data_IF_057468622677
#
_entry.id   IF_057468622677
#
_cell.length_a   1.000
_cell.length_b   1.000
_cell.length_c   1.000
_cell.angle_alpha   90.00
_cell.angle_beta   90.00
_cell.angle_gamma   90.00
#
_symmetry.space_group_name_H-M   'P 1'
#
loop_
_entity.id
_entity.type
_entity.pdbx_description
1 polymer ?
#
# COMPACT_ATOMS: atom_id res chain seq x y z
N UNK A 1 28.21 -2.82 -15.55
CA UNK A 1 28.27 -4.27 -14.78
C UNK A 1 27.13 -3.96 -14.19
N UNK A 2 25.99 -4.18 -14.18
CA UNK A 2 25.06 -4.43 -13.17
C UNK A 2 25.16 -5.36 -11.82
N UNK A 3 26.05 -4.60 -10.69
CA UNK A 3 26.35 -5.59 -10.03
C UNK A 3 24.96 -6.34 -9.40
N UNK A 4 25.13 -7.54 -9.36
CA UNK A 4 23.92 -8.53 -9.02
C UNK A 4 24.06 -8.57 -7.19
N UNK A 5 23.41 -8.06 -6.59
CA UNK A 5 22.56 -7.29 -5.19
C UNK A 5 22.39 -9.21 -4.95
N UNK A 6 22.86 -9.56 -3.73
CA UNK A 6 22.50 -10.53 -3.34
C UNK A 6 21.46 -10.92 -2.96
N UNK A 7 20.82 -12.19 -3.11
CA UNK A 7 19.76 -12.56 -2.52
C UNK A 7 19.15 -11.86 -1.35
N UNK A 8 19.65 -12.00 0.11
CA UNK A 8 19.23 -11.02 0.95
C UNK A 8 19.83 -9.96 0.74
N UNK A 9 20.08 -8.91 0.21
CA UNK A 9 20.25 -7.15 -0.29
C UNK A 9 18.78 -7.37 -0.98
N UNK A 10 18.43 -7.70 -2.10
CA UNK A 10 16.93 -7.64 -2.91
C UNK A 10 15.89 -8.20 -1.52
N UNK A 11 15.70 -8.81 -0.84
CA UNK A 11 15.47 -9.00 0.18
C UNK A 11 15.13 -7.98 1.15
N UNK A 12 16.25 -7.60 1.61
CA UNK A 12 16.01 -6.01 2.97
C UNK A 12 15.66 -5.14 1.62
N UNK A 13 15.99 -4.50 0.94
CA UNK A 13 15.95 -3.48 0.15
C UNK A 13 13.90 -3.67 -0.15
N UNK A 14 13.99 -4.81 -0.94
CA UNK A 14 11.92 -5.01 -0.92
C UNK A 14 11.44 -4.54 0.61
N UNK A 15 11.82 -5.17 1.71
CA UNK A 15 11.30 -5.32 2.41
C UNK A 15 11.48 -3.78 3.35
N UNK A 16 12.34 -2.93 3.34
CA UNK A 16 12.34 -1.68 3.43
C UNK A 16 11.23 -0.67 2.86
N UNK A 17 11.56 -0.77 1.18
CA UNK A 17 10.58 -0.40 0.70
C UNK A 17 8.78 -0.51 0.26
N UNK A 18 8.18 -1.71 1.28
CA UNK A 18 7.47 -2.04 1.56
C UNK A 18 6.59 -1.10 2.95
N UNK A 19 7.73 -1.62 3.49
CA UNK A 19 7.68 -0.24 5.05
C UNK A 19 7.34 1.02 4.54
N UNK A 20 8.13 1.34 3.41
CA UNK A 20 7.97 3.13 3.35
C UNK A 20 6.09 3.09 2.46
N UNK A 21 5.92 2.06 1.57
CA UNK A 21 4.85 2.22 1.43
C UNK A 21 4.28 1.58 2.28
N UNK A 22 3.87 1.29 3.47
CA UNK A 22 2.67 0.90 3.93
C UNK A 22 2.58 2.04 4.79
N UNK A 23 3.54 2.77 5.23
CA UNK A 23 3.31 4.39 6.18
C UNK A 23 2.95 5.24 4.54
N UNK A 24 2.64 5.45 3.73
CA UNK A 24 2.35 5.88 2.68
C UNK A 24 0.73 5.67 2.75
N UNK A 25 0.41 4.65 3.15
CA UNK A 25 -0.95 3.90 2.91
C UNK A 25 -1.82 4.83 4.23
N UNK A 26 -1.11 4.37 5.28
CA UNK A 26 -1.60 4.39 6.85
C UNK A 26 -1.73 6.46 6.98
N UNK A 27 -0.82 7.26 6.13
CA UNK A 27 -1.26 8.50 6.27
C UNK A 27 -2.35 9.09 5.57
N UNK A 28 -2.49 8.00 4.47
CA UNK A 28 -3.15 8.64 3.15
C UNK A 28 -4.84 8.46 3.62
N UNK A 29 -4.60 6.90 4.60
CA UNK A 29 -5.72 6.52 5.57
C UNK A 29 -6.55 7.72 6.68
N UNK A 30 -5.18 7.82 7.26
CA UNK A 30 -5.62 8.79 8.59
C UNK A 30 -5.90 10.01 7.95
N UNK A 31 -5.56 10.82 7.05
CA UNK A 31 -5.82 12.33 6.11
C UNK A 31 -7.10 11.88 5.99
N UNK A 32 -7.69 10.57 5.42
CA UNK A 32 -9.39 10.21 4.45
C UNK A 32 -10.18 10.25 6.12
N UNK A 33 -9.67 9.43 7.10
CA UNK A 33 -10.51 9.42 8.46
C UNK A 33 -10.68 10.93 9.02
N UNK A 34 -9.72 11.84 8.34
CA UNK A 34 -9.60 12.93 9.23
C UNK A 34 -10.55 14.15 8.42
N UNK A 35 -10.54 13.67 7.28
CA UNK A 35 -11.99 14.26 5.82
C UNK A 35 -12.71 13.66 6.48
N UNK A 36 -13.20 12.26 6.90
CA UNK A 36 -14.85 12.29 6.75
C UNK A 36 -15.40 12.47 7.99
N UNK A 37 -14.36 12.50 9.30
CA UNK A 37 -14.50 13.17 10.62
C UNK A 37 -15.30 14.92 10.25
N UNK A 38 -15.18 15.26 9.53
CA UNK A 38 -15.21 16.74 8.88
C UNK A 38 -16.72 17.02 8.05
N UNK A 39 -17.57 15.67 8.29
CA UNK A 39 -18.45 15.32 7.23
C UNK A 39 -19.47 15.14 8.61
N UNK A 40 -19.00 14.83 9.69
CA UNK A 40 -19.89 14.14 10.39
C UNK A 40 -20.18 15.77 11.49
N UNK A 41 -20.85 16.54 10.99
CA UNK A 41 -21.45 17.68 11.74
C UNK A 41 -22.84 17.70 10.93
N UNK A 42 -23.55 18.28 11.71
CA UNK A 42 -25.04 18.80 11.59
C UNK A 42 -25.29 20.10 10.62
N UNK A 43 -24.18 20.94 10.71
CA UNK A 43 -24.80 22.40 9.94
C UNK A 43 -22.71 22.36 9.47
N UNK A 44 -23.29 21.57 8.03
CA UNK A 44 -22.03 21.52 7.37
C UNK A 44 -21.65 22.99 6.68
N UNK A 45 -20.54 23.83 6.81
CA UNK A 45 -20.35 25.09 6.01
C UNK A 45 -19.57 25.38 4.86
N UNK A 46 -19.06 25.96 4.11
CA UNK A 46 -18.42 26.09 2.96
C UNK A 46 -17.21 25.78 2.96
N UNK A 47 -16.50 26.50 4.58
CA UNK A 47 -15.34 26.05 4.55
C UNK A 47 -14.89 25.03 5.38
N UNK A 48 -15.89 24.42 6.14
CA UNK A 48 -15.59 22.93 6.29
C UNK A 48 -15.41 22.16 5.09
N UNK A 49 -16.23 21.77 4.37
CA UNK A 49 -16.33 21.19 3.10
C UNK A 49 -15.26 21.73 2.26
N UNK A 50 -14.61 23.28 2.28
CA UNK A 50 -13.32 23.02 1.31
C UNK A 50 -12.37 22.03 1.99
N UNK A 51 -12.09 22.67 3.01
CA UNK A 51 -10.96 21.78 4.07
C UNK A 51 -11.07 20.64 3.91
N UNK A 52 -12.42 19.49 3.99
CA UNK A 52 -12.57 18.37 3.61
C UNK A 52 -11.86 17.71 2.38
N UNK A 53 -12.42 18.66 1.23
CA UNK A 53 -12.02 18.74 0.04
C UNK A 53 -10.60 18.51 -0.36
N UNK A 54 -9.75 19.43 0.66
CA UNK A 54 -8.63 19.35 0.55
C UNK A 54 -7.42 18.10 1.27
N UNK A 55 -7.95 17.88 2.09
CA UNK A 55 -7.51 16.62 2.90
C UNK A 55 -7.73 15.29 1.99
N UNK A 56 -8.93 15.19 1.55
CA UNK A 56 -9.40 14.19 0.20
C UNK A 56 -8.51 13.88 -0.71
N UNK A 57 -8.40 15.40 -1.60
CA UNK A 57 -7.38 15.82 -2.58
C UNK A 57 -5.96 15.00 -2.32
N UNK A 58 -5.81 15.46 -1.23
CA UNK A 58 -4.35 15.25 -0.18
C UNK A 58 -4.14 13.52 -0.11
N UNK A 59 -5.04 13.12 0.43
CA UNK A 59 -4.85 11.56 0.69
C UNK A 59 -5.08 10.92 -0.63
N UNK A 60 -5.95 11.21 -1.49
CA UNK A 60 -5.53 10.29 -3.12
C UNK A 60 -4.30 10.43 -3.26
N UNK A 61 -3.90 11.73 -3.71
CA UNK A 61 -2.47 12.08 -4.05
C UNK A 61 -1.91 10.56 -3.21
N UNK A 62 -1.67 10.89 -2.31
CA UNK A 62 -0.76 9.88 -1.38
C UNK A 62 -0.99 8.60 -1.83
N UNK A 63 -2.57 7.69 -2.12
CA UNK A 63 -2.38 6.61 -2.37
C UNK A 63 -1.74 6.34 -4.30
N UNK A 64 -1.81 7.30 -4.69
CA UNK A 64 -1.35 6.96 -5.90
C UNK A 64 -0.08 6.61 -5.97
N UNK A 65 0.62 7.94 -4.91
CA UNK A 65 1.91 7.92 -4.97
C UNK A 65 2.44 6.62 -4.35
N UNK A 66 1.71 5.89 -3.57
CA UNK A 66 1.91 4.56 -2.82
C UNK A 66 1.49 3.45 -3.96
N UNK A 67 0.11 3.24 -4.86
CA UNK A 67 -0.08 2.39 -5.73
C UNK A 67 1.46 2.62 -6.91
N UNK A 68 2.21 3.84 -7.45
CA UNK A 68 3.21 3.73 -8.38
C UNK A 68 4.61 3.54 -7.69
N UNK A 69 4.91 3.81 -6.44
CA UNK A 69 5.69 3.19 -5.77
C UNK A 69 6.08 1.21 -5.35
N UNK A 70 4.56 0.65 -5.71
CA UNK A 70 4.35 -0.36 -5.23
C UNK A 70 4.70 -0.93 -6.70
N UNK A 71 3.80 -0.60 -7.79
CA UNK A 71 4.27 -0.91 -9.23
C UNK A 71 5.95 -1.22 -9.39
N UNK A 72 6.34 0.27 -8.92
CA UNK A 72 8.30 0.38 -9.36
C UNK A 72 8.48 -0.85 -8.41
N UNK A 73 8.64 -1.12 -7.50
CA UNK A 73 8.93 -1.85 -6.18
C UNK A 73 8.79 -3.51 -7.02
N UNK A 74 7.72 -3.74 -8.14
CA UNK A 74 7.35 -5.35 -7.98
C UNK A 74 8.08 -5.38 -9.59
N UNK A 75 8.47 -4.54 -10.35
CA UNK A 75 9.18 -4.47 -11.33
C UNK A 75 10.58 -4.23 -11.10
N UNK A 76 11.46 -3.43 -10.25
CA UNK A 76 12.96 -3.86 -9.92
C UNK A 76 13.48 -4.81 -9.00
N UNK A 77 12.77 -5.09 -7.97
CA UNK A 77 13.05 -6.11 -6.97
C UNK A 77 11.49 -7.17 -6.73
N UNK A 78 11.37 -8.07 -7.62
CA UNK A 78 10.06 -8.90 -7.76
C UNK A 78 9.81 -9.64 -6.79
N UNK A 79 8.58 -9.82 -6.45
CA UNK A 79 8.18 -11.19 -5.33
C UNK A 79 9.60 -11.99 -5.28
N UNK A 80 10.59 -12.68 -4.21
CA UNK A 80 11.30 -13.62 -4.69
C UNK A 80 10.39 -15.03 -4.82
N UNK A 81 10.25 -15.79 -5.38
CA UNK A 81 9.33 -16.56 -5.71
C UNK A 81 9.98 -17.83 -4.22
N UNK A 82 8.78 -17.84 -3.21
CA UNK A 82 8.99 -18.84 -2.12
C UNK A 82 8.86 -19.91 -3.03
N UNK A 83 9.24 -20.90 -3.20
CA UNK A 83 8.27 -22.24 -3.90
C UNK A 83 7.13 -22.57 -4.33
N UNK A 84 6.27 -21.54 -5.29
CA UNK A 84 5.46 -21.15 -5.17
C UNK A 84 4.33 -22.62 -5.24
N UNK A 85 4.81 -23.86 -5.13
CA UNK A 85 4.41 -25.64 -5.59
C UNK A 85 3.54 -25.29 -3.48
N UNK A 86 4.43 -24.87 -2.91
CA UNK A 86 3.97 -25.10 -1.27
C UNK A 86 2.51 -24.09 -0.97
N UNK A 87 1.76 -22.88 -1.75
CA UNK A 87 1.40 -22.13 -1.74
C UNK A 87 -0.04 -22.62 -2.37
N UNK A 88 0.14 -23.09 -3.25
CA UNK A 88 -1.26 -24.08 -4.36
C UNK A 88 -1.45 -24.83 -4.11
N UNK A 89 -0.46 -26.04 -3.56
CA UNK A 89 -0.66 -27.60 -3.21
C UNK A 89 -1.41 -27.45 -1.50
N UNK A 90 -1.23 -26.24 -0.56
CA UNK A 90 -2.13 -26.40 0.41
C UNK A 90 -3.12 -25.89 0.11
N UNK A 91 -3.94 -24.69 -0.73
CA UNK A 91 -4.81 -24.24 -1.11
C UNK A 91 -5.67 -25.57 -1.56
N UNK A 92 -5.24 -26.67 -2.37
CA UNK A 92 -6.05 -27.59 -3.07
C UNK A 92 -6.39 -28.53 -1.41
N UNK A 93 -5.24 -28.62 -0.76
CA UNK A 93 -5.60 -29.53 0.28
C UNK A 93 -6.46 -28.72 0.96
N UNK A 94 -7.25 -27.74 1.09
CA UNK A 94 -7.86 -27.23 1.72
C UNK A 94 -9.38 -27.57 1.37
N UNK A 95 -8.94 -27.67 -0.41
CA UNK A 95 -10.14 -28.00 -1.20
C UNK A 95 -10.95 -28.96 -0.80
N UNK A 96 -10.12 -29.91 -0.68
CA UNK A 96 -10.89 -31.12 -0.90
C UNK A 96 -10.93 -32.49 0.59
N UNK A 97 -11.40 -31.52 1.60
CA UNK A 97 -11.72 -31.61 2.69
C UNK A 97 -13.41 -31.56 2.92
N UNK A 98 -14.17 -32.43 1.83
CA UNK A 98 -15.50 -32.50 2.39
C UNK A 98 -16.38 -33.89 2.95
#
# INVERSE_FOLDING_TARGET
MKECSTPAQIKACRALALERNRQLFDNAHTLNRAANALLDVKDLDIEQFERYRALRKKADSMFEDAIDHLCVLNEDFPPIPMSSQNSVALRRELETVE
#
